data_IF_146855798602
#
_entry.id   IF_146855798602
#
_cell.length_a   1.000
_cell.length_b   1.000
_cell.length_c   1.000
_cell.angle_alpha   90.00
_cell.angle_beta   90.00
_cell.angle_gamma   90.00
#
_symmetry.space_group_name_H-M   'P 1'
#
loop_
_entity.id
_entity.type
_entity.pdbx_description
1 polymer ?
#
# COMPACT_ATOMS: atom_id res chain seq x y z
N UNK A 1 -21.54 -8.16 -9.98
CA UNK A 1 -22.14 -6.64 -10.39
C UNK A 1 -22.18 -5.71 -9.01
N UNK A 2 -21.57 -4.86 -8.56
CA UNK A 2 -21.63 -4.10 -7.21
C UNK A 2 -21.50 -4.72 -5.88
N UNK A 3 -20.88 -4.56 -5.04
CA UNK A 3 -20.91 -2.96 -4.68
C UNK A 3 -19.80 -2.97 -3.36
N UNK A 4 -18.60 -2.25 -3.72
CA UNK A 4 -17.45 -2.25 -1.95
C UNK A 4 -16.91 -0.82 -2.32
N UNK A 5 -17.61 0.27 -3.17
CA UNK A 5 -17.42 1.65 -3.56
C UNK A 5 -18.09 2.92 -2.79
N UNK A 6 -18.61 2.46 -1.32
CA UNK A 6 -19.05 2.99 -0.84
C UNK A 6 -18.13 3.33 1.05
N UNK A 7 -17.51 3.75 1.29
CA UNK A 7 -17.01 4.64 2.18
C UNK A 7 -15.76 4.90 2.40
N UNK A 8 -14.71 5.40 1.57
CA UNK A 8 -13.34 6.12 1.60
C UNK A 8 -13.46 7.67 1.55
N UNK A 9 -14.76 8.11 1.75
CA UNK A 9 -15.28 9.76 1.11
C UNK A 9 -15.41 10.34 2.89
N UNK A 10 -15.77 9.71 3.96
CA UNK A 10 -15.58 10.05 5.03
C UNK A 10 -14.76 10.33 5.89
N UNK A 11 -13.95 9.61 5.96
CA UNK A 11 -12.88 9.18 6.71
C UNK A 11 -11.63 10.72 6.86
N UNK A 12 -11.80 11.37 5.82
CA UNK A 12 -10.28 12.42 5.16
C UNK A 12 -10.71 13.40 6.52
N UNK A 13 -11.46 13.57 7.04
CA UNK A 13 -11.94 14.68 7.93
C UNK A 13 -11.38 14.20 9.49
N UNK A 14 -11.55 13.00 10.04
CA UNK A 14 -10.77 12.99 11.33
C UNK A 14 -9.41 13.03 10.89
N UNK A 15 -8.80 13.77 11.56
CA UNK A 15 -7.05 13.97 11.76
C UNK A 15 -6.26 12.41 12.07
N UNK A 16 -5.47 12.12 10.76
CA UNK A 16 -4.87 11.04 10.44
C UNK A 16 -4.45 10.74 11.86
N UNK A 17 -4.90 10.19 12.56
CA UNK A 17 -4.92 9.34 14.41
C UNK A 17 -3.06 8.76 14.30
N UNK A 18 -2.29 9.07 13.39
CA UNK A 18 -0.84 8.75 13.10
C UNK A 18 0.03 10.22 12.17
N UNK A 19 1.12 10.61 13.14
CA UNK A 19 1.73 11.42 12.73
C UNK A 19 2.64 11.29 11.26
N UNK A 20 2.99 12.05 10.69
CA UNK A 20 3.61 11.55 9.26
C UNK A 20 5.07 10.17 9.45
N UNK A 21 5.88 10.90 10.57
CA UNK A 21 6.31 9.90 11.43
C UNK A 21 6.15 8.73 11.94
N UNK A 22 5.32 8.63 12.85
CA UNK A 22 4.08 6.98 13.12
C UNK A 22 4.37 6.89 11.73
N UNK A 23 3.58 6.93 10.60
CA UNK A 23 3.47 6.36 9.49
C UNK A 23 4.83 5.54 8.94
N UNK A 24 5.71 6.80 8.67
CA UNK A 24 6.73 5.75 7.76
C UNK A 24 7.71 4.85 9.02
N UNK A 25 7.91 4.80 10.16
CA UNK A 25 7.97 3.98 10.95
C UNK A 25 7.19 2.86 11.05
N UNK A 26 5.89 2.62 11.10
CA UNK A 26 4.79 1.35 11.07
C UNK A 26 5.29 0.89 9.45
N UNK A 27 5.35 1.51 8.42
CA UNK A 27 5.69 1.24 7.24
C UNK A 27 6.97 0.77 6.95
N UNK A 28 7.84 1.20 7.67
CA UNK A 28 9.61 0.23 7.53
C UNK A 28 9.52 -0.72 8.63
N UNK A 29 8.54 -1.04 9.39
CA UNK A 29 8.87 -2.09 9.92
C UNK A 29 8.08 -3.71 9.63
N UNK A 30 6.71 -3.22 8.33
CA UNK A 30 6.31 -4.08 7.82
C UNK A 30 7.73 -5.74 7.08
N UNK A 31 8.52 -4.93 6.26
CA UNK A 31 9.50 -6.09 5.87
C UNK A 31 9.84 -7.63 7.26
N UNK A 32 10.19 -7.04 8.38
CA UNK A 32 10.78 -7.52 9.26
C UNK A 32 9.59 -8.28 9.68
N UNK A 33 8.31 -8.17 10.01
CA UNK A 33 7.46 -8.78 10.17
C UNK A 33 6.72 -9.54 9.11
N UNK A 34 6.86 -9.36 7.59
CA UNK A 34 6.51 -10.30 6.62
C UNK A 34 7.72 -11.60 6.91
N UNK A 35 8.81 -11.06 6.92
CA UNK A 35 10.14 -12.20 6.83
C UNK A 35 9.70 -13.26 8.38
N UNK A 36 9.17 -12.39 9.78
CA UNK A 36 9.50 -13.84 10.86
C UNK A 36 8.38 -14.36 10.64
N UNK A 37 7.53 -14.18 9.81
CA UNK A 37 6.13 -14.87 9.95
C UNK A 37 5.81 -15.99 8.61
N UNK A 38 7.28 -15.94 7.52
CA UNK A 38 7.15 -16.69 6.52
C UNK A 38 8.72 -17.24 6.78
N UNK A 39 9.25 -17.33 7.90
CA UNK A 39 10.39 -17.65 8.11
C UNK A 39 10.28 -19.21 8.68
N UNK A 40 11.14 -20.40 7.55
CA UNK A 40 11.67 -21.67 7.46
C UNK A 40 10.03 -21.98 6.56
N UNK A 41 9.18 -21.45 6.68
CA UNK A 41 8.23 -22.05 5.44
C UNK A 41 9.38 -22.26 3.91
N UNK A 42 8.33 -23.74 3.82
CA UNK A 42 9.18 -24.15 1.76
C UNK A 42 8.08 -23.24 0.88
N UNK A 43 9.04 -23.28 -0.49
CA UNK A 43 7.73 -22.87 -1.34
C UNK A 43 6.54 -23.28 -1.51
N UNK A 44 6.74 -24.87 -1.59
CA UNK A 44 4.56 -25.20 -1.54
C UNK A 44 4.27 -24.62 -0.09
N UNK A 45 4.75 -25.02 0.72
CA UNK A 45 3.78 -24.01 1.72
C UNK A 45 3.46 -22.66 1.70
N UNK A 46 3.89 -21.96 0.66
CA UNK A 46 4.30 -20.23 0.75
C UNK A 46 3.14 -20.78 -0.47
N UNK A 47 3.09 -21.03 -1.29
CA UNK A 47 2.20 -21.19 -2.76
C UNK A 47 1.09 -21.49 -2.50
N UNK A 48 0.53 -22.48 -1.16
CA UNK A 48 -0.64 -23.37 -0.93
C UNK A 48 -1.35 -22.59 -0.78
N UNK A 49 -2.82 -22.38 -1.57
CA UNK A 49 -3.99 -21.68 -0.72
C UNK A 49 -4.58 -22.40 0.02
N UNK A 50 -5.29 -21.20 1.41
CA UNK A 50 -6.12 -22.03 2.19
C UNK A 50 -7.55 -22.64 1.73
N UNK A 51 -8.46 -21.76 1.38
CA UNK A 51 -9.29 -22.21 -0.03
C UNK A 51 -9.04 -21.80 -0.92
N UNK A 52 -10.06 -22.41 -2.17
CA UNK A 52 -9.91 -22.35 -3.83
C UNK A 52 -9.74 -20.76 -4.11
N UNK A 53 -11.04 -19.66 -3.53
CA UNK A 53 -11.22 -18.50 -3.63
C UNK A 53 -9.92 -17.39 -2.65
N UNK A 54 -9.15 -17.91 -1.97
CA UNK A 54 -8.29 -17.45 -0.71
C UNK A 54 -6.99 -17.58 -1.76
N UNK A 55 -5.90 -16.14 -1.20
CA UNK A 55 -4.73 -15.80 -1.99
C UNK A 55 -3.40 -17.19 -1.06
N UNK A 56 -3.03 -17.31 -1.27
CA UNK A 56 -1.83 -17.95 -1.01
C UNK A 56 -0.50 -16.34 -0.44
N UNK A 57 -0.09 -17.10 0.44
CA UNK A 57 1.42 -16.03 1.39
C UNK A 57 1.68 -15.46 -0.50
N UNK A 58 2.59 -16.57 -0.90
CA UNK A 58 3.48 -16.13 -2.13
C UNK A 58 2.24 -14.63 -3.27
N UNK A 59 1.40 -15.18 -3.20
CA UNK A 59 0.01 -14.21 -3.84
C UNK A 59 0.26 -12.97 -3.24
N UNK A 60 -0.38 -13.08 -1.77
CA UNK A 60 -0.31 -11.49 -1.14
C UNK A 60 1.03 -10.84 -1.07
N UNK A 61 2.05 -11.73 -0.86
CA UNK A 61 3.47 -10.89 -1.40
C UNK A 61 3.83 -10.44 -2.41
N UNK A 62 3.85 -10.98 -3.19
CA UNK A 62 3.46 -10.52 -5.17
C UNK A 62 2.88 -9.32 -5.19
N UNK A 63 1.64 -9.19 -4.89
CA UNK A 63 0.63 -8.40 -4.66
C UNK A 63 1.07 -7.74 -4.51
N UNK A 64 1.51 -6.99 -2.85
CA UNK A 64 2.01 -5.68 -2.30
C UNK A 64 3.32 -5.52 -3.22
N UNK A 65 4.16 -6.62 -3.51
CA UNK A 65 5.60 -5.98 -4.20
C UNK A 65 5.44 -5.07 -5.28
N UNK A 66 4.20 -5.97 -6.11
CA UNK A 66 3.74 -4.99 -7.47
C UNK A 66 3.51 -4.06 -7.43
N UNK A 67 2.54 -3.98 -6.33
CA UNK A 67 1.74 -2.52 -5.29
C UNK A 67 2.57 -0.97 -5.54
N UNK A 68 3.46 -1.73 -4.60
CA UNK A 68 4.35 -1.13 -4.29
C UNK A 68 5.41 -0.17 -5.54
N UNK A 69 5.67 -1.26 -6.35
CA UNK A 69 6.77 -1.10 -7.37
C UNK A 69 5.97 -0.36 -8.64
N UNK A 70 4.88 -0.62 -9.12
CA UNK A 70 4.21 -0.51 -10.11
C UNK A 70 3.09 1.00 -10.31
N UNK A 71 2.79 1.01 -8.77
CA UNK A 71 1.87 1.66 -8.89
C UNK A 71 2.13 3.43 -7.47
N UNK A 72 2.59 2.78 -6.40
CA UNK A 72 2.49 3.36 -5.06
C UNK A 72 3.90 4.54 -5.60
N UNK A 73 5.60 3.84 -5.54
CA UNK A 73 6.28 5.01 -5.57
C UNK A 73 6.53 5.91 -7.39
N UNK A 74 5.94 5.46 -8.35
CA UNK A 74 6.08 6.30 -9.52
C UNK A 74 4.66 6.87 -9.48
N UNK A 75 3.97 6.83 -8.47
CA UNK A 75 2.90 8.09 -8.39
C UNK A 75 3.39 9.12 -7.36
N UNK A 76 4.02 8.27 -6.22
CA UNK A 76 4.36 9.73 -5.26
C UNK A 76 5.91 10.04 -6.25
N UNK A 77 6.66 9.87 -6.76
CA UNK A 77 7.52 10.43 -7.68
C UNK A 77 6.93 11.53 -8.77
N UNK A 78 5.85 11.39 -9.28
CA UNK A 78 5.33 11.92 -10.15
C UNK A 78 4.49 13.59 -9.14
N UNK A 79 4.30 12.94 -8.16
CA UNK A 79 3.92 14.21 -6.99
C UNK A 79 4.98 15.11 -6.92
N UNK A 80 6.24 14.42 -6.18
CA UNK A 80 7.17 15.07 -6.16
C UNK A 80 7.63 16.16 -7.28
N UNK A 81 8.09 15.39 -8.73
CA UNK A 81 8.27 16.19 -9.56
C UNK A 81 7.33 16.77 -10.79
N UNK A 82 5.88 16.39 -9.93
CA UNK A 82 5.04 17.53 -10.86
C UNK A 82 4.35 18.65 -9.85
N UNK A 83 4.64 18.62 -8.89
CA UNK A 83 4.71 19.63 -7.55
C UNK A 83 5.18 21.24 -7.71
N UNK A 84 6.13 21.10 -8.92
CA UNK A 84 6.90 22.91 -8.78
C UNK A 84 5.99 23.36 -10.60
N UNK A 85 4.67 23.00 -10.88
CA UNK A 85 4.21 23.54 -12.02
C UNK A 85 3.50 24.92 -11.67
N UNK A 86 3.32 25.84 -12.00
CA UNK A 86 2.73 27.00 -11.73
C UNK A 86 1.55 27.53 -10.93
N UNK A 87 2.06 28.06 -10.08
CA UNK A 87 1.27 29.19 -9.04
C UNK A 87 -0.40 30.02 -9.76
N UNK A 88 -1.54 29.13 -10.12
CA UNK A 88 -1.92 29.94 -10.90
C UNK A 88 -2.28 31.27 -10.36
N UNK A 89 -1.82 32.17 -11.31
CA UNK A 89 -2.43 33.76 -11.43
C UNK A 89 -3.63 33.54 -10.86
N UNK A 90 -3.82 34.46 -9.53
CA UNK A 90 -5.21 34.91 -9.53
C UNK A 90 -5.37 36.02 -10.38
N UNK A 91 -5.71 35.84 -11.19
CA UNK A 91 -6.26 36.98 -12.28
C UNK A 91 -7.07 38.19 -11.58
N UNK A 92 -6.96 39.21 -11.71
CA UNK A 92 -7.39 41.09 -11.42
C UNK A 92 -8.35 40.85 -11.02
#
# INVERSE_FOLDING_TARGET
MARLARGHSQLARNAMPMTRQEMLEALGRIPDRFQSLVYGLTTDQLARRPKEDEWSIAEILNHLFVGERDVIFPRLQRMLLGGSGPRRREAP
#
